data_IF_370578132269
#
_entry.id   IF_370578132269
#
_cell.length_a   1.000
_cell.length_b   1.000
_cell.length_c   1.000
_cell.angle_alpha   90.00
_cell.angle_beta   90.00
_cell.angle_gamma   90.00
#
_symmetry.space_group_name_H-M   'P 1'
#
loop_
_entity.id
_entity.type
_entity.pdbx_description
1 polymer ?
#
# COMPACT_ATOMS: atom_id res chain seq x y z
N UNK A 1 -1.05 -21.61 -2.01
CA UNK A 1 -0.91 -22.84 -1.16
C UNK A 1 -1.47 -22.22 -0.05
N UNK A 2 -2.40 -23.31 0.56
CA UNK A 2 -3.08 -22.18 2.35
C UNK A 2 -2.87 -23.95 2.99
N UNK A 3 -2.22 -24.08 4.09
CA UNK A 3 -1.64 -24.68 5.11
C UNK A 3 -3.25 -24.89 5.99
N UNK A 4 -3.90 -25.86 6.20
CA UNK A 4 -5.05 -26.62 7.18
C UNK A 4 -4.43 -26.73 8.36
N UNK A 5 -4.68 -26.36 9.56
CA UNK A 5 -4.39 -26.80 10.78
C UNK A 5 -5.37 -28.21 10.88
N UNK A 6 -4.15 -29.24 11.42
CA UNK A 6 -4.52 -31.50 11.29
C UNK A 6 -4.39 -31.09 13.14
N UNK A 7 -5.61 -31.77 13.59
CA UNK A 7 -5.45 -31.86 15.54
C UNK A 7 -4.20 -32.80 15.97
N UNK A 8 -2.91 -32.76 15.26
CA UNK A 8 -1.78 -33.52 15.59
C UNK A 8 -0.72 -32.45 15.14
N UNK A 9 -0.81 -31.36 14.64
CA UNK A 9 0.55 -30.11 14.71
C UNK A 9 1.27 -29.81 15.87
N UNK A 10 2.10 -29.54 16.06
CA UNK A 10 2.74 -29.29 16.90
C UNK A 10 2.15 -27.65 17.33
N UNK A 11 1.99 -27.22 18.85
CA UNK A 11 1.45 -26.16 19.54
C UNK A 11 2.89 -24.68 18.55
N UNK A 12 3.69 -25.05 18.41
CA UNK A 12 4.25 -24.10 17.18
C UNK A 12 3.80 -23.73 16.26
N UNK A 13 3.49 -24.86 15.52
CA UNK A 13 3.13 -24.82 14.07
C UNK A 13 1.69 -24.04 14.32
N UNK A 14 0.48 -24.54 15.32
CA UNK A 14 -0.03 -23.29 15.52
C UNK A 14 -0.36 -21.97 15.69
N UNK A 15 0.79 -21.94 16.71
CA UNK A 15 0.82 -20.50 17.23
C UNK A 15 1.46 -19.82 15.93
N UNK A 16 2.26 -20.15 14.83
CA UNK A 16 3.07 -19.29 13.88
C UNK A 16 1.77 -19.32 12.85
N UNK A 17 0.63 -19.80 12.69
CA UNK A 17 -0.59 -20.02 11.83
C UNK A 17 -1.47 -19.17 12.51
N UNK A 18 -1.65 -18.78 13.91
CA UNK A 18 -2.85 -17.63 14.27
C UNK A 18 -1.64 -16.76 14.44
N UNK A 19 -0.37 -16.00 14.66
CA UNK A 19 0.31 -15.12 14.47
C UNK A 19 0.25 -14.99 12.97
N UNK A 20 0.14 -15.18 11.81
CA UNK A 20 0.05 -14.87 10.74
C UNK A 20 -1.41 -14.40 10.61
N UNK A 21 -2.62 -15.49 11.01
CA UNK A 21 -3.65 -14.28 10.89
C UNK A 21 -3.75 -13.04 12.12
N UNK A 22 -3.07 -12.91 12.90
CA UNK A 22 -2.76 -11.83 14.00
C UNK A 22 -2.13 -10.54 12.76
N UNK A 23 -1.29 -11.23 12.28
CA UNK A 23 -0.72 -9.98 11.30
C UNK A 23 -1.04 -9.58 10.13
N UNK A 24 -1.85 -10.48 9.81
CA UNK A 24 -2.88 -10.38 8.55
C UNK A 24 -3.92 -8.91 9.01
N UNK A 25 -4.21 -9.24 10.16
CA UNK A 25 -5.34 -8.21 10.77
C UNK A 25 -4.17 -6.20 11.41
N UNK A 26 -3.28 -6.50 11.54
CA UNK A 26 -2.29 -5.95 11.81
C UNK A 26 -1.41 -5.29 11.10
N UNK A 27 -1.04 -5.69 9.85
CA UNK A 27 -0.07 -5.63 8.97
C UNK A 27 -0.59 -4.26 8.57
N UNK A 28 0.41 -2.79 8.42
CA UNK A 28 0.00 -1.69 7.98
C UNK A 28 0.46 -1.87 6.35
N UNK A 29 -0.22 -1.09 5.26
CA UNK A 29 0.45 -0.98 3.91
C UNK A 29 1.82 -0.38 4.00
N UNK A 30 2.71 -0.99 3.55
CA UNK A 30 3.93 -0.03 2.73
C UNK A 30 3.94 -0.12 1.72
N UNK A 31 4.46 0.73 1.14
CA UNK A 31 4.39 0.92 -0.19
C UNK A 31 5.90 1.15 -0.83
N UNK A 32 6.12 0.07 -1.53
CA UNK A 32 7.19 -0.39 -2.23
C UNK A 32 7.66 0.75 -3.18
N UNK A 33 8.30 0.11 -4.60
CA UNK A 33 9.17 0.89 -5.28
C UNK A 33 7.49 1.95 -6.41
N UNK A 34 6.08 1.22 -5.79
CA UNK A 34 4.93 1.79 -6.28
C UNK A 34 4.91 1.50 -7.92
N UNK A 35 5.66 0.60 -8.92
CA UNK A 35 5.51 0.74 -10.20
C UNK A 35 4.03 -0.42 -10.38
N UNK A 36 3.50 -1.12 -9.65
CA UNK A 36 2.41 -2.10 -9.68
C UNK A 36 1.38 -1.37 -8.92
N UNK A 37 1.26 -0.40 -8.17
CA UNK A 37 0.42 -0.02 -7.60
C UNK A 37 0.19 1.24 -8.25
N UNK A 38 -1.71 1.31 -8.62
CA UNK A 38 -2.40 2.49 -9.74
C UNK A 38 -2.80 3.10 -8.34
N UNK A 39 -2.79 4.30 -8.57
CA UNK A 39 -2.96 5.56 -7.60
C UNK A 39 -4.64 5.31 -7.38
N UNK A 40 -5.54 5.42 -8.39
CA UNK A 40 -6.57 5.59 -8.31
C UNK A 40 -7.34 4.44 -8.05
N UNK A 41 -6.75 3.22 -8.52
CA UNK A 41 -7.94 1.79 -8.41
C UNK A 41 -7.18 1.12 -7.73
N UNK A 42 -6.35 0.64 -7.00
CA UNK A 42 -5.82 0.33 -5.87
C UNK A 42 -6.09 0.57 -4.46
N UNK A 43 -6.05 -0.09 -3.61
CA UNK A 43 -6.57 -0.08 -1.98
C UNK A 43 -5.31 -0.07 -1.52
N UNK A 44 -4.58 1.35 -1.54
CA UNK A 44 -3.16 1.92 -1.16
C UNK A 44 -2.93 2.45 0.03
N UNK A 45 -3.96 3.30 0.37
CA UNK A 45 -4.01 4.62 1.71
C UNK A 45 -4.76 4.28 2.50
N UNK A 46 -3.85 4.26 3.89
CA UNK A 46 -4.47 3.75 4.92
C UNK A 46 -5.77 4.11 5.15
N UNK A 47 -6.65 3.72 5.75
CA UNK A 47 -8.22 4.30 6.08
C UNK A 47 -9.24 4.70 5.00
N UNK A 48 -8.92 5.26 3.92
CA UNK A 48 -9.73 5.65 2.41
C UNK A 48 -9.35 4.67 1.65
N UNK A 49 -8.38 3.63 1.50
CA UNK A 49 -8.49 2.63 0.58
C UNK A 49 -7.88 3.31 -0.42
N UNK A 50 -8.61 4.36 -1.01
CA UNK A 50 -8.27 5.07 -2.69
C UNK A 50 -8.44 6.43 -2.50
N UNK A 51 -7.76 6.85 -3.47
CA UNK A 51 -8.11 8.73 -3.19
C UNK A 51 -9.55 9.09 -3.43
N UNK A 52 -10.08 10.11 -3.12
CA UNK A 52 -11.51 10.44 -3.20
C UNK A 52 -11.64 11.12 -4.71
N UNK A 53 -10.03 11.90 -4.54
CA UNK A 53 -10.27 12.99 -6.13
C UNK A 53 -11.00 12.23 -7.10
N UNK A 54 -12.03 12.96 -7.89
CA UNK A 54 -12.43 12.26 -9.07
C UNK A 54 -11.91 12.70 -10.12
N UNK A 55 -11.55 11.67 -10.87
CA UNK A 55 -10.31 11.86 -12.40
C UNK A 55 -10.50 11.48 -13.25
N UNK A 56 -10.70 11.98 -15.09
CA UNK A 56 -11.03 11.30 -15.86
C UNK A 56 -10.65 9.81 -16.53
N UNK A 57 -11.28 9.19 -16.71
CA UNK A 57 -10.69 7.60 -17.38
C UNK A 57 -9.36 7.45 -17.86
N UNK A 58 -9.12 8.60 -18.52
CA UNK A 58 -7.21 8.45 -18.83
C UNK A 58 -6.30 8.87 -17.78
N UNK A 59 -7.03 9.26 -16.85
CA UNK A 59 -5.84 9.64 -15.64
C UNK A 59 -5.49 8.35 -14.80
N UNK A 60 -6.70 7.25 -15.46
CA UNK A 60 -6.62 6.35 -14.07
C UNK A 60 -5.23 5.27 -14.37
N UNK A 61 -5.17 5.27 -15.76
CA UNK A 61 -3.35 4.70 -15.57
C UNK A 61 -2.42 4.80 -14.58
N UNK A 62 -1.91 6.32 -13.72
CA UNK A 62 -0.97 6.84 -12.90
C UNK A 62 -0.65 6.00 -12.42
N UNK A 63 0.43 5.12 -12.15
CA UNK A 63 0.97 4.41 -10.78
C UNK A 63 1.95 5.31 -9.98
N UNK A 64 2.04 5.10 -8.74
CA UNK A 64 2.17 5.44 -7.57
C UNK A 64 4.14 5.44 -7.89
N UNK A 65 4.27 4.68 -8.44
CA UNK A 65 5.82 4.96 -8.97
C UNK A 65 6.28 6.50 -9.69
N UNK A 66 5.07 6.75 -10.70
CA UNK A 66 5.45 8.50 -11.08
C UNK A 66 5.26 9.32 -10.21
N UNK A 67 5.19 9.57 -8.99
CA UNK A 67 4.67 10.07 -7.85
C UNK A 67 5.97 9.65 -6.96
N UNK A 68 6.44 8.78 -7.22
CA UNK A 68 7.65 8.84 -6.09
C UNK A 68 9.26 9.01 -6.84
N UNK A 69 9.79 10.15 -6.01
CA UNK A 69 11.20 10.79 -6.65
C UNK A 69 12.28 9.53 -6.64
N UNK A 70 13.11 10.10 -7.29
CA UNK A 70 14.15 8.57 -6.97
C UNK A 70 15.38 9.33 -5.82
N UNK A 71 15.05 9.51 -5.00
CA UNK A 71 15.36 9.80 -3.78
C UNK A 71 14.79 9.18 -2.57
N UNK A 72 13.64 8.37 -3.56
CA UNK A 72 12.67 7.58 -2.42
C UNK A 72 11.97 8.92 -1.30
N UNK A 73 11.32 9.47 -1.81
CA UNK A 73 10.67 10.67 -1.13
C UNK A 73 9.21 10.80 -2.46
N UNK A 74 8.57 11.20 -1.96
CA UNK A 74 7.20 11.58 -2.34
C UNK A 74 7.35 12.68 -3.14
N UNK A 75 6.93 12.89 -4.18
CA UNK A 75 6.51 14.02 -5.53
C UNK A 75 5.57 15.00 -5.34
N UNK A 76 5.84 15.69 -4.10
CA UNK A 76 4.57 16.74 -3.80
C UNK A 76 4.33 17.70 -4.55
N UNK A 77 5.27 18.09 -5.59
CA UNK A 77 4.19 18.90 -7.05
C UNK A 77 3.31 17.88 -7.77
N UNK A 78 3.63 16.80 -8.17
CA UNK A 78 2.86 15.90 -9.21
C UNK A 78 1.56 15.64 -8.19
N UNK A 79 2.07 15.38 -6.98
CA UNK A 79 0.66 14.72 -6.21
C UNK A 79 -0.44 15.99 -6.16
N UNK A 80 0.21 17.21 -5.97
CA UNK A 80 -1.19 18.47 -6.29
C UNK A 80 -1.32 18.88 -7.62
N UNK A 81 -0.92 18.14 -8.61
CA UNK A 81 -1.07 17.97 -10.19
C UNK A 81 -2.51 17.69 -9.98
N UNK A 82 -2.26 16.21 -9.63
CA UNK A 82 -3.43 14.90 -10.19
C UNK A 82 -4.61 14.51 -8.80
N UNK A 83 -4.32 15.14 -7.61
CA UNK A 83 -4.90 15.20 -6.49
C UNK A 83 -5.26 16.35 -5.86
N UNK A 84 -6.39 16.03 -5.20
CA UNK A 84 -7.29 17.35 -4.03
C UNK A 84 -5.88 17.16 -2.55
N UNK A 85 -5.78 18.22 -1.93
CA UNK A 85 -5.07 18.13 -0.92
C UNK A 85 -5.35 17.27 0.10
N UNK A 86 -6.33 16.85 0.62
CA UNK A 86 -6.85 15.60 1.48
C UNK A 86 -6.40 14.22 1.48
N UNK A 87 -6.02 13.88 -0.38
CA UNK A 87 -5.85 12.84 -0.49
C UNK A 87 -4.11 12.96 -0.60
N UNK A 88 -3.56 14.13 -0.98
CA UNK A 88 -1.73 14.36 -1.42
C UNK A 88 -1.33 14.42 0.67
N UNK A 89 -2.12 14.86 1.00
CA UNK A 89 -2.09 14.48 2.81
C UNK A 89 -1.73 13.31 3.56
N UNK A 90 -2.83 12.80 2.93
CA UNK A 90 -3.09 11.21 3.50
C UNK A 90 -1.93 9.88 2.59
N UNK A 91 -1.26 10.80 1.70
CA UNK A 91 -0.75 9.76 0.65
C UNK A 91 0.68 10.94 1.61
N UNK A 92 1.07 11.50 2.10
CA UNK A 92 2.76 11.62 2.21
C UNK A 92 2.48 11.21 4.09
N UNK A 93 1.27 10.68 4.66
CA UNK A 93 1.86 9.90 6.09
C UNK A 93 2.16 8.27 5.41
N UNK A 94 2.23 8.00 4.70
CA UNK A 94 2.49 6.49 4.37
C UNK A 94 3.85 6.59 4.04
N UNK A 95 4.48 5.79 4.29
CA UNK A 95 5.69 5.97 4.98
C UNK A 95 6.65 5.17 3.57
N UNK A 96 7.62 5.80 2.68
CA UNK A 96 8.00 4.94 1.67
C UNK A 96 8.88 3.83 1.98
N UNK A 97 8.83 2.42 1.53
CA UNK A 97 10.17 1.52 2.01
C UNK A 97 11.58 1.24 1.62
N UNK A 98 12.74 1.64 2.53
CA UNK A 98 13.99 1.47 1.94
C UNK A 98 14.78 0.86 1.59
N UNK A 99 14.01 -0.47 1.30
CA UNK A 99 14.33 -1.71 0.74
C UNK A 99 14.71 -1.67 -0.62
N UNK A 100 16.11 -1.08 -1.27
CA UNK A 100 16.69 -1.51 -2.36
C UNK A 100 17.45 -2.86 -2.29
N UNK A 101 16.53 -3.60 -3.07
CA UNK A 101 17.66 -5.27 -3.55
C UNK A 101 18.49 -4.34 -4.71
#
# INVERSE_FOLDING_TARGET
>A
MQATIKGDSSAIWQSILWGRETLRLGTHWQVGDGTNISIFSDHWIPRSFRPITIVPEAVTSLKVSGVIQRSNFWDWEKLRMHLWEVDVQAIMEIPLSYNYR
#
